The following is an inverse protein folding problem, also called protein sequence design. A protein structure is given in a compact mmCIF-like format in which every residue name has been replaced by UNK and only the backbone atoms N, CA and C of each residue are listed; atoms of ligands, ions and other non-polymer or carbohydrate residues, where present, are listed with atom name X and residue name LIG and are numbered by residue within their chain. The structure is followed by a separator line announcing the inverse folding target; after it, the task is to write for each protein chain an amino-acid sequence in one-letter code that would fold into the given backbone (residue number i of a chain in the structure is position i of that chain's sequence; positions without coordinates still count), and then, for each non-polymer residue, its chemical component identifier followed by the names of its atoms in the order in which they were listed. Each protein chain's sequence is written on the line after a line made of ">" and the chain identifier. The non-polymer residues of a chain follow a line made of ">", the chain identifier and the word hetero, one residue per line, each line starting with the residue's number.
data_IF_427287661222
#
_entry.id   IF_427287661222
#
_cell.length_a   1.000
_cell.length_b   1.000
_cell.length_c   1.000
_cell.angle_alpha   90.00
_cell.angle_beta   90.00
_cell.angle_gamma   90.00
#
_symmetry.space_group_name_H-M   'P 1'
#
loop_
_entity.id
_entity.type
_entity.pdbx_description
1 polymer ?
#
# COMPACT_ATOMS: atom_id res chain seq x y z
N UNK A 1 4.40 25.06 7.27
CA UNK A 1 6.23 25.47 6.77
C UNK A 1 6.28 24.01 6.51
N UNK A 2 6.43 22.85 7.67
CA UNK A 2 6.18 21.45 7.67
C UNK A 2 5.86 21.01 6.12
N UNK A 3 4.35 21.26 5.87
CA UNK A 3 3.93 21.18 4.48
C UNK A 3 4.65 21.67 3.02
N UNK A 4 5.52 22.58 3.20
CA UNK A 4 5.74 23.34 2.12
C UNK A 4 6.80 22.82 1.97
N UNK A 5 7.78 22.53 2.83
CA UNK A 5 9.13 21.77 2.78
C UNK A 5 8.70 19.85 2.32
N UNK A 6 8.01 19.33 2.83
CA UNK A 6 7.42 18.24 2.26
C UNK A 6 6.74 18.08 0.68
N UNK A 7 6.28 19.15 0.35
CA UNK A 7 5.86 19.31 -1.23
C UNK A 7 7.33 19.68 -1.91
N UNK A 8 8.23 20.66 -1.96
CA UNK A 8 9.25 20.42 -2.82
C UNK A 8 10.05 19.35 -2.68
N UNK A 9 10.16 18.86 -1.24
CA UNK A 9 11.03 17.32 -1.50
C UNK A 9 10.61 16.12 -2.26
N UNK A 10 8.57 15.69 -1.99
CA UNK A 10 7.83 15.44 -2.84
C UNK A 10 8.19 15.50 -4.47
N UNK A 11 8.38 16.99 -4.81
CA UNK A 11 8.74 17.54 -6.49
C UNK A 11 9.94 16.83 -6.74
N UNK A 12 10.93 16.20 -5.95
CA UNK A 12 12.41 15.93 -5.75
C UNK A 12 12.36 14.52 -6.09
N UNK A 13 11.55 13.55 -5.13
CA UNK A 13 12.31 12.35 -4.52
C UNK A 13 11.11 11.38 -6.14
N UNK A 14 11.06 10.12 -5.82
CA UNK A 14 10.02 9.18 -6.71
C UNK A 14 9.94 8.60 -6.13
N UNK A 15 9.81 8.05 -4.33
CA UNK A 15 9.22 7.23 -3.68
C UNK A 15 8.43 7.85 -2.44
N UNK A 16 7.49 7.57 -1.56
CA UNK A 16 6.82 8.05 -0.62
C UNK A 16 6.35 7.18 -0.49
N UNK A 17 6.56 6.89 1.31
CA UNK A 17 5.94 6.36 2.16
C UNK A 17 4.84 6.91 3.33
N UNK A 18 3.50 7.15 3.16
CA UNK A 18 2.84 7.79 4.33
C UNK A 18 2.55 7.21 5.47
N UNK A 19 2.72 7.30 6.76
CA UNK A 19 2.09 6.96 8.01
C UNK A 19 1.28 7.44 8.35
N UNK A 20 0.15 7.01 8.82
CA UNK A 20 -0.80 7.57 9.37
C UNK A 20 -1.24 7.37 10.97
N UNK A 21 -1.34 8.06 11.73
CA UNK A 21 -1.26 8.52 12.88
C UNK A 21 -2.70 7.53 13.41
N UNK A 22 -3.66 7.29 13.00
CA UNK A 22 -4.53 6.91 13.48
C UNK A 22 -4.45 5.43 13.81
N UNK A 23 -3.62 4.70 12.63
CA UNK A 23 -2.98 3.48 12.59
C UNK A 23 -2.08 3.23 13.78
N UNK A 24 -1.56 4.69 13.94
CA UNK A 24 -0.52 4.05 15.10
C UNK A 24 -1.48 4.15 16.53
N UNK A 25 -2.33 5.18 16.75
CA UNK A 25 -3.11 5.35 18.17
C UNK A 25 -3.40 4.12 18.63
N UNK A 26 -4.35 3.34 17.22
CA UNK A 26 -5.21 2.10 17.18
C UNK A 26 -4.08 0.80 17.61
N UNK A 27 -3.14 0.74 17.70
CA UNK A 27 -1.81 0.21 17.66
C UNK A 27 -1.95 -0.82 16.18
N UNK A 28 -2.24 -0.61 15.35
CA UNK A 28 -2.52 -1.09 13.80
C UNK A 28 -0.54 -1.04 13.58
N UNK A 29 0.10 -2.15 13.51
CA UNK A 29 1.41 -2.08 12.72
C UNK A 29 1.31 -3.01 11.32
N UNK A 30 2.52 -2.25 10.65
CA UNK A 30 2.37 -1.13 9.98
C UNK A 30 1.60 -0.37 9.68
N UNK A 31 1.78 1.33 10.59
CA UNK A 31 0.98 2.16 10.71
C UNK A 31 1.30 3.07 9.09
N UNK A 32 1.48 2.37 7.88
CA UNK A 32 1.43 2.92 6.66
C UNK A 32 0.14 2.91 6.17
N UNK A 33 -0.17 4.11 5.45
CA UNK A 33 -1.08 4.69 4.42
C UNK A 33 -0.90 4.35 2.83
N UNK A 34 -1.60 3.07 2.47
CA UNK A 34 -1.02 2.17 1.40
C UNK A 34 -2.10 3.24 0.05
N UNK A 35 -3.07 3.68 0.74
CA UNK A 35 -3.51 4.60 -0.76
C UNK A 35 -2.62 5.73 -0.61
N UNK A 36 -2.09 6.46 -0.05
CA UNK A 36 -1.08 7.74 -0.26
C UNK A 36 0.25 7.08 -0.77
N UNK A 37 0.70 6.13 -0.49
CA UNK A 37 2.02 5.88 -0.40
C UNK A 37 2.03 5.57 -1.76
N UNK A 38 3.46 5.62 -2.45
CA UNK A 38 3.44 5.30 -4.12
C UNK A 38 4.84 5.16 -4.57
N UNK A 39 5.72 4.76 -5.28
CA UNK A 39 6.66 4.60 -6.13
C UNK A 39 6.19 5.49 -7.84
N UNK A 40 6.93 6.37 -7.90
CA UNK A 40 6.98 6.63 -9.92
C UNK A 40 7.88 5.53 -10.37
N UNK A 41 7.38 5.39 -11.57
CA UNK A 41 7.55 4.46 -12.56
C UNK A 41 7.97 3.12 -12.24
N UNK A 42 6.65 2.63 -11.12
CA UNK A 42 7.01 0.97 -10.37
C UNK A 42 6.93 0.13 -11.21
N UNK A 43 6.64 0.17 -12.35
CA UNK A 43 7.07 -0.50 -14.04
C UNK A 43 8.15 -1.06 -14.06
N UNK A 44 9.46 -0.28 -13.77
CA UNK A 44 10.48 -0.87 -13.88
C UNK A 44 11.20 -1.82 -12.69
N UNK A 45 10.68 -1.64 -11.70
CA UNK A 45 10.55 -2.49 -10.21
C UNK A 45 10.32 -3.98 -10.21
N UNK A 46 8.99 -3.90 -10.90
CA UNK A 46 7.89 -4.86 -10.35
C UNK A 46 7.64 -5.26 -11.59
N UNK A 47 7.47 -7.11 -11.72
CA UNK A 47 7.01 -7.98 -13.00
C UNK A 47 5.78 -7.32 -13.56
N UNK A 48 5.45 -7.57 -14.59
CA UNK A 48 4.24 -6.66 -15.13
C UNK A 48 2.75 -7.87 -14.47
N UNK A 49 3.24 -8.94 -13.98
CA UNK A 49 1.79 -9.70 -13.38
C UNK A 49 1.73 -9.52 -12.09
N UNK A 50 2.66 -8.89 -11.01
CA UNK A 50 2.34 -8.67 -9.94
C UNK A 50 2.09 -7.49 -9.83
N UNK A 51 2.62 -6.32 -11.02
CA UNK A 51 2.20 -5.16 -10.71
C UNK A 51 0.54 -5.35 -11.35
N UNK A 52 -0.22 -5.70 -12.10
CA UNK A 52 -1.33 -5.85 -12.27
C UNK A 52 -1.94 -6.55 -10.81
N UNK A 53 -1.95 -7.56 -10.12
CA UNK A 53 -2.38 -7.67 -9.13
C UNK A 53 -1.97 -7.16 -8.18
N UNK A 54 -1.11 -6.06 -7.92
CA UNK A 54 -1.15 -4.97 -6.66
C UNK A 54 -1.86 -3.75 -7.53
N UNK A 55 -2.31 -3.06 -8.41
CA UNK A 55 -3.09 -2.46 -8.83
C UNK A 55 -4.76 -3.04 -8.69
N UNK A 56 -4.92 -3.76 -8.57
CA UNK A 56 -6.47 -4.22 -8.00
C UNK A 56 -6.74 -4.58 -6.21
N UNK A 57 -5.41 -5.06 -6.07
CA UNK A 57 -5.55 -5.10 -4.45
C UNK A 57 -6.03 -3.06 -4.07
N UNK A 58 -5.09 -2.37 -5.18
CA UNK A 58 -5.10 -1.02 -4.13
C UNK A 58 -6.77 -0.44 -5.22
N UNK A 59 -7.39 -0.85 -5.92
CA UNK A 59 -8.42 -0.73 -6.61
C UNK A 59 -9.43 -1.19 -5.08
N UNK A 60 -9.58 -2.55 -4.93
CA UNK A 60 -9.86 -2.72 -3.49
C UNK A 60 -9.85 -2.25 -2.36
N UNK A 61 -9.07 -1.50 -2.13
CA UNK A 61 -8.57 -0.89 -0.21
C UNK A 61 -8.79 0.47 -1.15
N UNK A 62 -8.76 1.30 -2.14
CA UNK A 62 -8.90 2.87 -2.25
C UNK A 62 -10.62 3.14 -1.58
N UNK A 63 -11.82 2.68 -1.69
CA UNK A 63 -13.18 2.58 -0.91
C UNK A 63 -12.65 2.47 0.85
N UNK A 64 -11.79 1.84 1.32
CA UNK A 64 -11.56 1.66 2.57
C UNK A 64 -11.13 3.06 3.21
N UNK A 65 -11.13 3.31 4.41
CA UNK A 65 -10.28 4.18 5.00
C UNK A 65 -9.15 3.84 5.62
N UNK A 66 -7.70 4.10 6.34
CA UNK A 66 -6.68 3.75 6.38
C UNK A 66 -6.79 2.52 7.25
N UNK A 67 -7.45 2.42 8.29
CA UNK A 67 -7.65 1.46 9.37
C UNK A 67 -8.13 0.31 8.54
N UNK A 68 -9.21 0.20 7.78
CA UNK A 68 -9.77 -0.66 7.58
C UNK A 68 -9.39 -1.64 6.66
N UNK A 69 -8.53 -0.37 5.33
CA UNK A 69 -7.60 -0.86 4.91
C UNK A 69 -6.30 -1.99 5.08
N UNK A 70 -5.96 -1.37 6.45
CA UNK A 70 -4.55 -2.20 6.78
C UNK A 70 -4.95 -3.56 7.26
N UNK A 71 -6.53 -3.44 8.13
CA UNK A 71 -6.63 -4.51 9.05
C UNK A 71 -6.91 -5.54 7.57
N UNK A 72 -7.56 -5.08 6.76
CA UNK A 72 -8.38 -6.13 5.60
C UNK A 72 -6.66 -6.66 5.13
N UNK A 73 -5.76 -5.86 4.42
CA UNK A 73 -3.98 -6.45 4.46
C UNK A 73 -3.79 -7.29 5.17
N UNK A 74 -3.47 -6.72 6.29
CA UNK A 74 -2.96 -8.04 7.58
C UNK A 74 -3.61 -8.86 7.37
N UNK A 75 -4.95 -9.31 7.29
CA UNK A 75 -5.67 -10.12 7.63
C UNK A 75 -5.75 -11.19 6.44
N UNK A 76 -5.56 -10.73 5.40
CA UNK A 76 -5.09 -11.79 3.78
C UNK A 76 -3.73 -11.46 3.98
N UNK A 77 -3.15 -11.46 4.29
CA UNK A 77 -1.38 -11.79 4.31
C UNK A 77 -1.32 -12.38 5.52
N UNK A 78 -1.83 -12.70 6.75
CA UNK A 78 -1.52 -13.75 7.69
C UNK A 78 -2.23 -15.15 6.91
N UNK A 79 -2.99 -15.49 6.25
CA UNK A 79 -3.06 -16.67 5.77
C UNK A 79 -2.48 -17.63 4.44
N UNK A 80 -1.09 -16.55 4.10
CA UNK A 80 0.06 -16.88 3.58
C UNK A 80 1.22 -16.61 4.07
N UNK A 81 2.21 -17.67 3.70
CA UNK A 81 3.60 -17.33 3.89
C UNK A 81 4.70 -16.52 3.00
N UNK A 82 4.33 -16.38 1.75
CA UNK A 82 4.85 -14.63 1.64
C UNK A 82 3.84 -14.28 0.47
N UNK A 83 4.17 -12.87 -0.03
CA UNK A 83 4.36 -12.00 -0.72
C UNK A 83 3.22 -12.51 -1.76
N UNK A 84 4.23 -13.64 -2.77
CA UNK A 84 4.00 -14.18 -3.84
C UNK A 84 2.74 -15.10 -3.79
N UNK A 85 2.78 -15.69 -2.76
CA UNK A 85 1.41 -16.19 -2.52
C UNK A 85 0.18 -15.64 -2.53
N UNK A 86 0.50 -14.69 -1.88
CA UNK A 86 -0.93 -13.59 -1.25
C UNK A 86 -0.96 -12.98 -2.86
N UNK A 87 -0.25 -12.79 -3.54
CA UNK A 87 -0.43 -11.75 -4.87
C UNK A 87 -1.26 -12.91 -5.62
N UNK A 88 -0.85 -14.29 -5.68
CA UNK A 88 -1.36 -15.30 -6.46
C UNK A 88 -2.87 -15.75 -6.23
N UNK A 89 -3.08 -15.68 -4.63
CA UNK A 89 -4.25 -16.35 -4.36
C UNK A 89 -5.51 -14.85 -4.99
N UNK A 90 -5.18 -13.71 -4.90
CA UNK A 90 -5.65 -12.57 -4.80
C UNK A 90 -6.65 -12.77 -6.71
N UNK A 91 -5.67 -13.62 -7.21
CA UNK A 91 -6.28 -13.94 -9.00
C UNK A 91 -7.45 -15.13 -8.73
N UNK A 92 -7.52 -16.00 -8.06
CA UNK A 92 -8.99 -16.55 -7.99
C UNK A 92 -9.92 -16.38 -7.87
N UNK A 93 -10.48 -14.55 -7.72
CA UNK A 93 -11.48 -14.14 -7.46
C UNK A 93 -12.21 -14.03 -9.03
N UNK A 94 -12.68 -14.97 -9.41
CA UNK A 94 -13.42 -14.57 -10.83
C UNK A 94 -14.74 -15.74 -11.25
#
# INVERSE_FOLDING_TARGET
>A
MDEVIFEEFKGTGNMEIYLDRKLAEKRVFPAIDINKSGTRKEELLLENGDLSRIWLLRKVLQPMNPVESMEFLLEKMADTESNKDFLSSMSRGG
#
